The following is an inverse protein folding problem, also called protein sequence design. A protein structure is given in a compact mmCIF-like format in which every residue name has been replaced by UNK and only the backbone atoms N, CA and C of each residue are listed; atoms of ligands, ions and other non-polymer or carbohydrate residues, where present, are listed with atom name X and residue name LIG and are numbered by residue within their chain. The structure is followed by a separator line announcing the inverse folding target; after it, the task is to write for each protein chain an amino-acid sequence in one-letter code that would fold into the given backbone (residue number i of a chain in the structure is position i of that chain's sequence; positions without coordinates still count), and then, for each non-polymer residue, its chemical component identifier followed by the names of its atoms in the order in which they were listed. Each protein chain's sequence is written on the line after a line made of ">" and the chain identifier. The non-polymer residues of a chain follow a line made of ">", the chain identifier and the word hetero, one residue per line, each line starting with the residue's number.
data_IF_017164227951
#
_entry.id   IF_017164227951
#
_cell.length_a   1.000
_cell.length_b   1.000
_cell.length_c   1.000
_cell.angle_alpha   90.00
_cell.angle_beta   90.00
_cell.angle_gamma   90.00
#
_symmetry.space_group_name_H-M   'P 1'
#
loop_
_entity.id
_entity.type
_entity.pdbx_description
1 polymer ?
#
# COMPACT_ATOMS: atom_id res chain seq x y z
N UNK A 1 -46.38 -19.75 20.90
CA UNK A 1 -45.07 -19.89 21.15
C UNK A 1 -44.31 -18.84 20.60
N UNK A 2 -43.85 -17.93 20.86
CA UNK A 2 -43.64 -16.21 20.33
C UNK A 2 -42.53 -15.94 20.76
N UNK A 3 -41.73 -15.94 22.22
CA UNK A 3 -40.84 -15.19 22.44
C UNK A 3 -39.63 -15.79 22.75
N UNK A 4 -39.16 -16.64 21.40
CA UNK A 4 -38.03 -17.38 21.12
C UNK A 4 -36.97 -16.67 20.52
N UNK A 5 -37.65 -15.86 19.24
CA UNK A 5 -36.73 -15.94 18.03
C UNK A 5 -36.11 -14.08 18.09
N UNK A 6 -35.93 -13.81 19.18
CA UNK A 6 -35.26 -12.02 19.06
C UNK A 6 -34.04 -12.16 19.67
N UNK A 7 -32.90 -12.82 19.14
CA UNK A 7 -31.99 -12.58 19.23
C UNK A 7 -30.63 -13.34 18.56
N UNK A 8 -31.15 -13.58 17.31
CA UNK A 8 -30.21 -14.22 16.37
C UNK A 8 -29.01 -12.84 15.82
N UNK A 9 -28.06 -13.34 16.16
CA UNK A 9 -26.77 -12.59 15.47
C UNK A 9 -26.75 -12.32 13.94
N UNK A 10 -27.63 -11.23 13.63
CA UNK A 10 -27.85 -10.97 11.76
C UNK A 10 -26.39 -10.21 11.38
N UNK A 11 -25.55 -9.77 12.27
CA UNK A 11 -23.97 -9.77 12.01
C UNK A 11 -23.25 -10.79 11.09
N UNK A 12 -23.32 -12.09 11.88
CA UNK A 12 -22.80 -13.16 11.40
C UNK A 12 -23.12 -13.67 10.18
N UNK A 13 -24.93 -13.55 9.98
CA UNK A 13 -25.36 -13.86 8.77
C UNK A 13 -24.93 -13.31 7.98
N UNK A 14 -25.05 -11.64 7.85
CA UNK A 14 -24.58 -11.10 6.56
C UNK A 14 -23.00 -10.91 6.07
N UNK A 15 -22.18 -11.24 7.55
CA UNK A 15 -20.65 -11.62 6.75
C UNK A 15 -20.70 -12.74 6.29
N UNK A 16 -21.28 -14.16 6.40
CA UNK A 16 -21.76 -15.33 5.66
C UNK A 16 -22.31 -14.92 4.23
N UNK A 17 -23.14 -13.77 4.37
CA UNK A 17 -23.69 -13.81 2.63
C UNK A 17 -22.86 -12.88 1.73
N UNK A 18 -22.06 -11.86 2.74
CA UNK A 18 -20.76 -11.26 1.91
C UNK A 18 -19.78 -12.07 1.40
N UNK A 19 -19.52 -13.20 2.22
CA UNK A 19 -19.06 -14.08 1.64
C UNK A 19 -18.82 -14.86 0.72
N UNK A 20 -20.10 -15.00 0.08
CA UNK A 20 -20.56 -16.00 -1.31
C UNK A 20 -21.04 -14.70 -1.82
N UNK A 21 -21.26 -13.68 -1.72
CA UNK A 21 -22.09 -12.84 -2.57
C UNK A 21 -21.57 -10.94 -1.86
N UNK A 22 -20.39 -11.00 -2.00
CA UNK A 22 -19.73 -9.38 -2.62
C UNK A 22 -19.56 -8.70 -3.59
N UNK A 23 -20.62 -8.31 -4.50
CA UNK A 23 -20.80 -7.38 -5.86
C UNK A 23 -20.04 -6.57 -5.86
N UNK A 24 -19.14 -6.16 -6.84
CA UNK A 24 -18.18 -4.90 -7.08
C UNK A 24 -18.99 -3.92 -6.63
N UNK A 25 -18.39 -2.58 -6.16
CA UNK A 25 -19.01 -0.93 -6.40
C UNK A 25 -19.36 0.02 -7.80
N UNK A 26 -19.57 0.10 -8.13
CA UNK A 26 -20.84 0.63 -8.95
C UNK A 26 -20.64 2.33 -8.82
N UNK A 27 -19.79 3.20 -9.09
CA UNK A 27 -19.93 4.32 -9.61
C UNK A 27 -21.52 5.15 -9.73
N UNK A 28 -21.35 5.89 -8.91
CA UNK A 28 -22.29 7.17 -8.87
C UNK A 28 -22.10 8.18 -10.33
N UNK A 29 -22.27 7.98 -10.81
CA UNK A 29 -21.87 8.41 -12.82
C UNK A 29 -22.51 10.19 -12.42
N UNK A 30 -23.96 10.18 -11.70
CA UNK A 30 -24.67 11.26 -12.07
C UNK A 30 -23.93 12.57 -10.71
N UNK A 31 -23.53 12.07 -9.56
CA UNK A 31 -22.92 13.15 -8.78
C UNK A 31 -21.18 13.07 -9.07
N UNK A 32 -20.56 12.35 -10.29
CA UNK A 32 -19.32 12.61 -10.72
C UNK A 32 -18.08 12.86 -9.25
N UNK A 33 -18.64 12.29 -8.05
CA UNK A 33 -17.64 12.39 -6.79
C UNK A 33 -16.43 12.12 -7.17
N UNK A 34 -15.01 12.92 -7.19
CA UNK A 34 -13.52 12.50 -7.45
C UNK A 34 -13.47 11.12 -6.44
N UNK A 35 -12.93 10.45 -7.37
CA UNK A 35 -12.72 9.01 -6.94
C UNK A 35 -10.98 8.86 -6.76
N UNK A 36 -10.41 8.27 -5.79
CA UNK A 36 -8.95 9.15 -5.00
C UNK A 36 -8.57 7.38 -5.20
N UNK A 37 -6.74 7.00 -6.03
CA UNK A 37 -6.36 6.10 -5.59
C UNK A 37 -4.64 6.79 -5.53
N UNK A 38 -4.05 6.58 -3.83
CA UNK A 38 -2.93 6.69 -3.34
C UNK A 38 -2.14 7.99 -4.14
N UNK A 39 -3.09 9.55 -3.54
CA UNK A 39 -2.53 10.71 -3.83
C UNK A 39 -3.04 11.16 -4.96
N UNK A 40 -3.80 10.60 -6.06
CA UNK A 40 -4.32 11.08 -7.12
C UNK A 40 -5.30 10.91 -7.24
N UNK A 41 -6.28 11.68 -7.42
CA UNK A 41 -7.73 12.01 -7.93
C UNK A 41 -8.28 11.78 -9.25
N UNK A 42 -8.91 11.15 -9.44
CA UNK A 42 -9.92 11.09 -10.59
C UNK A 42 -11.37 11.43 -10.82
N UNK A 43 -11.75 11.90 -12.30
CA UNK A 43 -13.26 12.29 -12.34
C UNK A 43 -13.51 11.71 -13.92
N UNK A 44 -14.89 11.65 -13.85
CA UNK A 44 -15.51 11.08 -15.17
C UNK A 44 -15.28 12.56 -16.25
N UNK A 45 -15.46 13.88 -15.83
CA UNK A 45 -15.12 15.03 -16.41
C UNK A 45 -13.64 14.59 -17.14
N UNK A 46 -12.95 14.11 -16.99
CA UNK A 46 -11.31 13.90 -17.13
C UNK A 46 -11.55 13.34 -19.01
N UNK A 47 -11.80 12.37 -19.08
CA UNK A 47 -12.52 12.18 -20.32
C UNK A 47 -12.68 13.25 -21.97
N UNK A 48 -13.41 14.39 -20.85
CA UNK A 48 -13.43 15.16 -22.17
C UNK A 48 -12.74 16.79 -22.75
N UNK A 49 -11.33 16.55 -22.00
CA UNK A 49 -10.16 17.85 -22.62
C UNK A 49 -9.23 17.35 -22.99
N UNK A 50 -9.43 16.03 -22.77
CA UNK A 50 -7.90 15.34 -23.89
C UNK A 50 -8.60 15.26 -25.64
N UNK A 51 -8.63 16.50 -26.17
CA UNK A 51 -8.83 16.48 -27.59
C UNK A 51 -7.32 16.87 -27.93
N UNK A 52 -6.49 16.40 -28.81
CA UNK A 52 -5.19 16.69 -29.15
C UNK A 52 -5.40 17.94 -29.67
N UNK A 53 -4.94 19.31 -29.51
CA UNK A 53 -5.01 20.54 -29.26
C UNK A 53 -3.57 20.96 -29.97
N UNK A 54 -4.17 20.70 -31.25
CA UNK A 54 -2.87 21.17 -31.98
C UNK A 54 -2.45 22.51 -32.36
N UNK A 55 -2.26 23.20 -31.16
CA UNK A 55 -1.34 24.65 -31.15
C UNK A 55 0.10 24.79 -30.38
N UNK A 56 0.71 24.13 -31.27
CA UNK A 56 2.67 24.29 -30.93
C UNK A 56 3.20 26.04 -31.12
N UNK A 57 3.20 26.67 -29.64
CA UNK A 57 3.71 28.19 -30.19
C UNK A 57 5.51 28.50 -30.01
N UNK A 58 5.80 28.31 -31.78
CA UNK A 58 7.24 28.64 -31.89
C UNK A 58 7.54 29.66 -31.72
N UNK A 59 8.33 29.86 -30.95
CA UNK A 59 9.23 31.61 -30.49
C UNK A 59 10.26 31.57 -31.93
N UNK A 60 10.17 32.10 -32.55
CA UNK A 60 11.36 32.38 -33.80
C UNK A 60 12.65 32.44 -33.28
N UNK A 61 13.78 31.89 -33.82
CA UNK A 61 15.71 32.48 -33.99
C UNK A 61 15.74 33.64 -35.08
N UNK A 62 16.38 34.15 -34.29
CA UNK A 62 17.26 35.66 -35.51
C UNK A 62 18.28 34.92 -36.49
N UNK A 63 17.90 35.52 -37.73
CA UNK A 63 18.66 35.64 -38.54
C UNK A 63 19.98 36.93 -38.96
N UNK A 64 21.41 36.48 -39.27
CA UNK A 64 21.59 37.26 -39.98
C UNK A 64 22.19 36.79 -41.49
N UNK A 65 21.74 37.55 -42.90
CA UNK A 65 22.25 36.88 -43.83
C UNK A 65 23.61 37.79 -44.53
N UNK A 66 24.10 37.96 -45.72
CA UNK A 66 24.01 36.69 -46.51
C UNK A 66 25.26 36.64 -47.51
N UNK A 67 25.88 35.07 -47.88
CA UNK A 67 27.06 35.01 -48.91
C UNK A 67 26.56 33.72 -50.20
N UNK A 68 26.19 34.43 -50.78
CA UNK A 68 26.43 33.58 -52.74
C UNK A 68 26.98 32.12 -53.25
N UNK A 69 26.46 31.68 -53.73
CA UNK A 69 26.75 29.93 -54.16
C UNK A 69 25.79 29.90 -55.36
N UNK A 70 26.22 28.72 -56.00
CA UNK A 70 25.69 28.24 -57.24
C UNK A 70 25.96 26.97 -57.78
N UNK A 71 25.64 26.41 -58.85
CA UNK A 71 25.61 24.72 -59.32
C UNK A 71 25.38 23.45 -58.65
N UNK A 72 25.04 22.38 -59.34
CA UNK A 72 24.33 22.08 -60.50
C UNK A 72 23.70 20.70 -60.70
N UNK A 73 22.64 20.61 -61.30
CA UNK A 73 22.37 19.02 -62.16
C UNK A 73 22.46 18.13 -61.31
N UNK A 74 22.14 16.38 -61.57
CA UNK A 74 21.17 15.95 -62.97
C UNK A 74 19.98 14.96 -63.18
N UNK A 75 19.96 14.15 -63.76
CA UNK A 75 18.70 13.29 -64.38
C UNK A 75 18.49 12.12 -64.32
N UNK A 76 17.25 11.83 -63.73
CA UNK A 76 16.46 10.10 -64.73
C UNK A 76 17.08 8.77 -64.27
N UNK A 77 16.00 7.95 -64.06
CA UNK A 77 14.63 7.36 -64.84
C UNK A 77 14.56 6.09 -64.53
N UNK A 78 13.34 5.37 -64.92
CA UNK A 78 12.17 4.22 -64.50
C UNK A 78 12.05 3.70 -65.80
N UNK A 79 11.82 2.23 -66.22
CA UNK A 79 10.84 1.63 -66.69
C UNK A 79 10.29 0.32 -66.03
N UNK A 80 8.71 -0.24 -66.88
CA UNK A 80 8.37 -1.23 -66.27
C UNK A 80 8.37 -2.36 -66.99
N UNK A 81 7.75 -3.48 -66.82
CA UNK A 81 6.61 -4.91 -66.64
C UNK A 81 7.12 -5.91 -67.89
N UNK A 82 6.09 -7.36 -68.14
CA UNK A 82 5.23 -7.72 -67.60
C UNK A 82 5.18 -9.17 -67.23
N UNK A 83 3.86 -9.66 -66.76
CA UNK A 83 3.27 -10.77 -67.05
C UNK A 83 3.54 -12.68 -66.94
N UNK A 84 2.32 -13.34 -66.28
CA UNK A 84 1.53 -14.12 -66.16
C UNK A 84 0.89 -14.93 -65.29
N UNK A 85 -0.18 -15.58 -65.59
CA UNK A 85 -0.80 -16.57 -64.78
C UNK A 85 -1.95 -17.37 -65.29
N UNK A 86 -3.23 -18.91 -64.76
CA UNK A 86 -3.59 -18.44 -63.67
C UNK A 86 -3.75 -19.74 -63.13
N UNK A 87 -4.79 -20.45 -61.84
CA UNK A 87 -6.29 -20.20 -61.93
C UNK A 87 -6.72 -19.87 -60.32
N UNK A 88 -7.76 -20.39 -60.45
CA UNK A 88 -8.76 -19.15 -59.37
C UNK A 88 -10.11 -20.01 -58.97
N UNK A 89 -11.05 -19.88 -57.82
CA UNK A 89 -10.77 -19.48 -56.66
C UNK A 89 -11.51 -20.05 -55.39
N UNK A 90 -12.99 -19.68 -55.36
CA UNK A 90 -13.27 -18.85 -54.16
C UNK A 90 -13.18 -18.99 -52.97
N UNK A 91 -13.65 -18.00 -51.77
CA UNK A 91 -14.22 -17.10 -51.53
C UNK A 91 -14.24 -16.10 -50.36
N UNK A 92 -14.00 -15.21 -49.84
CA UNK A 92 -14.87 -13.74 -50.10
C UNK A 92 -14.38 -12.98 -49.79
N UNK A 93 -14.90 -11.36 -50.31
CA UNK A 93 -14.47 -10.35 -50.05
C UNK A 93 -15.03 -9.36 -48.98
N UNK A 94 -14.05 -8.39 -48.30
CA UNK A 94 -14.23 -7.17 -47.34
C UNK A 94 -14.73 -5.95 -47.63
N UNK A 95 -16.04 -5.70 -47.52
CA UNK A 95 -15.56 -4.07 -47.67
C UNK A 95 -16.43 -3.31 -45.99
N UNK A 96 -15.38 -2.11 -45.98
CA UNK A 96 -16.25 -1.47 -44.72
C UNK A 96 -17.54 -0.46 -45.47
N UNK A 97 -18.52 -0.32 -44.86
CA UNK A 97 -19.22 1.16 -44.96
C UNK A 97 -20.33 2.02 -43.41
N UNK A 98 -19.58 2.85 -43.52
CA UNK A 98 -20.42 3.70 -42.08
C UNK A 98 -21.72 3.65 -41.73
N UNK A 99 -22.61 3.25 -40.92
CA UNK A 99 -23.73 4.08 -39.91
C UNK A 99 -24.01 4.25 -39.21
N UNK A 100 -24.46 5.38 -38.65
CA UNK A 100 -24.11 6.06 -37.11
C UNK A 100 -25.26 5.33 -36.28
N UNK A 101 -25.26 4.77 -35.38
CA UNK A 101 -25.45 5.20 -34.05
C UNK A 101 -24.77 5.27 -33.00
N UNK A 102 -24.34 5.76 -32.17
CA UNK A 102 -23.86 6.20 -31.33
C UNK A 102 -24.56 5.12 -29.75
N UNK A 103 -24.19 4.29 -29.43
CA UNK A 103 -24.16 3.12 -28.58
C UNK A 103 -22.79 3.46 -27.30
N UNK A 104 -23.30 4.29 -26.73
CA UNK A 104 -21.95 4.04 -25.50
C UNK A 104 -21.09 2.77 -25.55
N UNK A 105 -20.29 2.60 -25.60
CA UNK A 105 -19.35 1.08 -25.39
C UNK A 105 -18.97 1.35 -23.66
N UNK A 106 -20.58 0.83 -23.34
CA UNK A 106 -20.41 0.67 -21.79
C UNK A 106 -19.32 -0.42 -21.36
N UNK A 107 -17.73 0.21 -21.20
CA UNK A 107 -16.48 -1.00 -20.46
C UNK A 107 -17.36 -1.33 -19.38
N UNK A 108 -16.65 -2.61 -18.59
CA UNK A 108 -17.39 -3.55 -18.10
C UNK A 108 -17.19 -2.46 -16.41
N UNK A 109 -16.91 -1.50 -16.19
CA UNK A 109 -16.13 -0.96 -15.24
C UNK A 109 -16.91 -0.37 -14.44
N UNK A 110 -17.83 -0.94 -14.04
CA UNK A 110 -18.63 -0.01 -13.15
C UNK A 110 -19.30 1.53 -12.89
N UNK A 111 -19.30 1.95 -14.63
CA UNK A 111 -18.88 3.27 -14.53
C UNK A 111 -18.04 4.48 -13.54
N UNK A 112 -16.76 3.39 -13.24
CA UNK A 112 -15.61 4.36 -13.09
C UNK A 112 -14.89 4.88 -14.18
N UNK A 113 -13.99 6.18 -13.43
CA UNK A 113 -13.26 6.88 -14.33
C UNK A 113 -12.05 5.72 -14.56
N UNK A 114 -11.35 5.40 -16.04
CA UNK A 114 -10.57 4.45 -16.67
C UNK A 114 -9.06 4.77 -15.99
N UNK A 115 -9.11 6.14 -15.51
CA UNK A 115 -7.58 6.53 -15.38
C UNK A 115 -7.69 5.73 -13.88
N UNK A 116 -8.44 5.39 -13.50
CA UNK A 116 -8.84 4.91 -11.62
C UNK A 116 -8.51 3.90 -11.60
N UNK A 117 -9.23 2.82 -12.91
CA UNK A 117 -9.76 1.04 -12.77
C UNK A 117 -7.71 0.94 -13.05
N UNK A 118 -7.16 1.22 -14.66
CA UNK A 118 -6.08 1.06 -14.59
C UNK A 118 -4.81 1.16 -13.74
N UNK A 119 -4.65 2.30 -12.81
CA UNK A 119 -4.14 2.65 -11.94
C UNK A 119 -4.26 1.62 -10.20
N UNK A 120 -5.51 1.59 -10.04
CA UNK A 120 -6.18 0.56 -8.91
C UNK A 120 -5.65 -1.12 -9.40
N UNK A 121 -5.36 -1.69 -10.57
CA UNK A 121 -5.42 -2.56 -10.92
C UNK A 121 -3.67 -2.92 -11.58
N UNK A 122 -3.27 -1.70 -11.23
CA UNK A 122 -1.45 -1.31 -11.55
C UNK A 122 -1.02 -1.31 -10.23
N UNK A 123 -1.47 -1.78 -8.52
CA UNK A 123 -1.17 -1.95 -7.29
C UNK A 123 -1.04 -2.97 -7.08
N UNK A 124 0.69 -2.76 -6.71
CA UNK A 124 0.81 -4.70 -6.06
C UNK A 124 0.36 -5.06 -5.46
N UNK A 125 -0.02 -6.51 -5.55
CA UNK A 125 -1.01 -7.05 -4.04
C UNK A 125 -0.41 -8.23 -4.38
N UNK A 126 -0.23 -8.49 -2.76
CA UNK A 126 0.39 -9.65 -1.93
C UNK A 126 -0.76 -10.34 -1.25
N UNK A 127 -0.72 -11.65 -1.25
CA UNK A 127 -1.81 -12.31 -0.57
C UNK A 127 -1.49 -13.80 0.21
N UNK A 128 -2.44 -14.36 0.67
CA UNK A 128 -2.44 -15.42 1.35
C UNK A 128 -1.27 -16.58 -0.21
N UNK A 129 -0.55 -17.05 0.41
CA UNK A 129 0.27 -18.19 -0.65
C UNK A 129 0.08 -18.84 0.23
N UNK A 130 0.59 -20.41 -0.70
CA UNK A 130 0.93 -21.92 -0.39
C UNK A 130 1.77 -22.79 -1.01
N UNK A 131 2.61 -24.23 -0.75
CA UNK A 131 3.46 -25.10 -1.29
C UNK A 131 4.73 -23.90 -1.55
N UNK A 132 5.01 -22.67 -0.73
CA UNK A 132 6.23 -22.25 -0.60
C UNK A 132 7.24 -22.97 0.40
N UNK A 133 8.30 -22.52 0.55
CA UNK A 133 9.39 -24.10 1.31
C UNK A 133 9.02 -23.51 2.89
N UNK A 134 9.01 -24.55 3.54
CA UNK A 134 8.09 -24.92 4.84
C UNK A 134 8.97 -23.87 5.98
N UNK A 135 8.59 -22.68 6.45
CA UNK A 135 8.20 -22.06 7.58
C UNK A 135 8.27 -23.29 8.90
N UNK A 136 9.99 -23.42 9.38
CA UNK A 136 9.66 -24.30 10.81
C UNK A 136 9.18 -23.57 11.79
N UNK A 137 8.36 -24.30 12.45
CA UNK A 137 7.32 -23.70 13.98
C UNK A 137 8.44 -23.24 15.21
N UNK A 138 8.44 -22.57 15.94
CA UNK A 138 9.06 -21.95 17.33
C UNK A 138 8.41 -23.18 17.99
N UNK A 139 10.25 -23.15 18.33
CA UNK A 139 10.10 -24.40 19.54
C UNK A 139 10.17 -23.02 21.24
N UNK A 140 9.92 -21.97 20.91
CA UNK A 140 9.29 -21.31 21.99
C UNK A 140 8.18 -21.85 23.10
N UNK A 141 7.85 -22.24 24.12
CA UNK A 141 6.31 -22.39 24.83
C UNK A 141 5.65 -21.50 24.78
N UNK A 142 6.04 -19.84 24.50
CA UNK A 142 4.95 -18.77 24.50
C UNK A 142 4.36 -19.07 22.67
N UNK A 143 4.92 -19.32 22.06
CA UNK A 143 4.40 -19.28 20.43
C UNK A 143 3.19 -19.95 20.47
N UNK A 144 3.04 -21.23 20.80
CA UNK A 144 1.56 -22.40 21.38
C UNK A 144 0.26 -21.22 21.64
N UNK A 145 0.89 -20.41 22.57
CA UNK A 145 -0.33 -19.71 23.09
C UNK A 145 -0.67 -18.77 22.38
N UNK A 146 0.66 -17.84 21.69
CA UNK A 146 -0.09 -16.89 20.79
C UNK A 146 -0.23 -17.18 19.22
N UNK A 147 -0.39 -18.11 18.69
CA UNK A 147 -1.53 -18.57 17.88
C UNK A 147 -2.42 -17.73 17.41
N UNK A 148 -3.01 -17.84 16.62
CA UNK A 148 -4.10 -17.00 15.80
C UNK A 148 -5.30 -18.66 16.12
N UNK A 149 -6.05 -17.94 15.95
CA UNK A 149 -7.69 -19.18 16.57
C UNK A 149 -7.90 -20.06 15.20
N UNK A 150 -7.96 -19.91 14.32
CA UNK A 150 -7.48 -20.70 13.18
C UNK A 150 -6.03 -21.22 13.08
N UNK A 151 -5.37 -21.20 13.12
CA UNK A 151 -3.73 -21.86 13.65
C UNK A 151 -3.77 -23.08 15.20
N UNK A 152 -4.71 -22.64 16.09
CA UNK A 152 -4.96 -23.26 17.22
C UNK A 152 -5.93 -24.36 16.79
N UNK A 153 -6.86 -24.88 16.15
CA UNK A 153 -8.10 -25.10 15.93
C UNK A 153 -7.03 -26.78 14.85
N UNK A 154 -6.18 -25.92 13.66
CA UNK A 154 -5.80 -26.68 12.78
C UNK A 154 -4.43 -27.92 13.48
N UNK A 155 -4.12 -26.90 14.71
CA UNK A 155 -2.69 -27.64 15.51
C UNK A 155 -3.25 -28.81 16.22
N UNK A 156 -4.32 -28.52 16.86
CA UNK A 156 -5.11 -29.12 17.38
C UNK A 156 -6.32 -30.51 16.77
N UNK A 157 -5.84 -30.38 15.37
CA UNK A 157 -6.55 -31.14 14.63
C UNK A 157 -5.18 -32.62 14.25
N UNK A 158 -4.09 -32.19 14.75
CA UNK A 158 -2.90 -33.18 14.88
C UNK A 158 -1.80 -33.01 13.45
N UNK A 159 -2.30 -31.44 13.33
CA UNK A 159 -1.54 -30.64 11.85
C UNK A 159 -0.05 -30.05 12.57
N UNK A 160 1.14 -30.68 13.30
CA UNK A 160 2.19 -30.50 13.57
C UNK A 160 3.60 -29.92 12.57
N UNK A 161 3.01 -29.86 11.33
CA UNK A 161 4.22 -29.39 9.98
C UNK A 161 4.48 -27.94 10.34
N UNK A 162 5.53 -28.35 9.45
CA UNK A 162 5.97 -26.63 9.43
C UNK A 162 5.03 -26.25 8.35
N UNK A 163 5.10 -24.55 8.60
CA UNK A 163 4.35 -23.85 7.51
C UNK A 163 4.70 -23.75 6.14
N UNK A 164 4.07 -24.75 5.24
CA UNK A 164 4.21 -24.14 3.77
C UNK A 164 2.78 -23.10 3.38
N UNK A 165 2.17 -22.71 4.11
CA UNK A 165 0.98 -21.14 4.18
C UNK A 165 0.83 -20.56 4.80
N UNK A 166 0.78 -19.40 4.50
CA UNK A 166 0.18 -17.72 5.89
C UNK A 166 -0.90 -18.22 5.89
N UNK A 167 -1.72 -18.79 5.03
CA UNK A 167 -3.51 -18.25 5.28
C UNK A 167 -3.73 -18.95 6.46
N UNK A 168 -4.47 -17.60 6.79
CA UNK A 168 -5.48 -17.45 7.98
C UNK A 168 -4.39 -16.78 8.85
N UNK A 169 -3.39 -16.39 9.26
CA UNK A 169 -2.80 -15.71 10.06
C UNK A 169 -1.50 -14.66 9.36
N UNK A 170 -0.45 -14.76 7.77
CA UNK A 170 0.05 -13.74 7.31
C UNK A 170 -0.71 -12.42 7.00
N UNK A 171 -2.16 -12.48 7.66
CA UNK A 171 -2.62 -11.47 6.16
C UNK A 171 -2.18 -10.01 6.58
N UNK A 172 -1.62 -9.56 7.62
CA UNK A 172 -0.86 -8.31 8.21
C UNK A 172 0.21 -8.30 7.55
N UNK A 173 0.82 -9.09 7.21
CA UNK A 173 2.16 -9.06 6.47
C UNK A 173 2.04 -9.46 5.32
N UNK A 174 1.03 -9.56 4.75
CA UNK A 174 0.78 -9.24 2.99
C UNK A 174 0.57 -8.01 2.89
N UNK A 175 -0.74 -7.69 3.58
CA UNK A 175 -1.18 -5.77 3.75
C UNK A 175 0.40 -4.93 4.06
N UNK A 176 1.51 -5.33 4.82
CA UNK A 176 2.79 -4.43 4.87
C UNK A 176 3.55 -4.73 3.63
N UNK A 177 3.90 -6.49 3.21
CA UNK A 177 4.29 -6.21 2.00
C UNK A 177 3.55 -5.78 0.93
N UNK A 178 2.46 -5.28 0.52
CA UNK A 178 1.71 -4.89 -0.71
C UNK A 178 1.78 -3.24 -0.58
N UNK A 179 2.75 -2.47 0.77
CA UNK A 179 2.48 -1.29 1.20
C UNK A 179 4.04 -1.03 0.76
N UNK A 180 4.98 -1.65 0.85
CA UNK A 180 6.22 -1.35 0.50
C UNK A 180 6.80 -1.85 -0.37
N UNK A 181 6.01 -2.96 -1.86
CA UNK A 181 6.61 -3.12 -3.04
C UNK A 181 5.64 -2.35 -3.50
N UNK A 182 4.57 -1.00 -3.42
CA UNK A 182 3.79 -0.26 -4.14
C UNK A 182 4.88 0.96 -3.66
N UNK A 183 5.53 1.16 -1.94
CA UNK A 183 6.43 2.31 -2.16
C UNK A 183 7.37 2.23 -2.98
N UNK A 184 8.04 1.08 -3.05
CA UNK A 184 9.11 0.71 -3.99
C UNK A 184 8.78 1.09 -5.55
N UNK A 185 7.53 0.45 -5.82
CA UNK A 185 7.44 0.66 -7.51
C UNK A 185 6.99 2.24 -7.62
N UNK A 186 6.91 3.07 -7.04
CA UNK A 186 6.43 4.65 -6.42
C UNK A 186 8.03 5.40 -7.18
N UNK A 187 9.20 5.17 -6.38
CA UNK A 187 10.17 4.91 -6.61
C UNK A 187 10.77 4.86 -7.99
N UNK A 188 11.18 3.84 -8.19
CA UNK A 188 11.88 3.21 -9.36
C UNK A 188 10.84 3.56 -10.48
N UNK A 189 9.54 2.89 -10.61
CA UNK A 189 8.73 3.13 -11.62
C UNK A 189 7.88 4.63 -11.61
N UNK A 190 7.89 5.51 -10.77
CA UNK A 190 7.16 6.43 -11.03
C UNK A 190 5.40 6.18 -10.44
N UNK A 191 4.73 7.28 -9.59
CA UNK A 191 3.50 7.58 -9.86
C UNK A 191 2.64 7.13 -10.78
N UNK A 192 2.77 7.61 -12.07
CA UNK A 192 2.17 7.52 -13.92
C UNK A 192 2.37 6.18 -14.04
N UNK A 193 3.63 5.29 -13.38
CA UNK A 193 3.26 3.68 -13.55
C UNK A 193 2.38 3.31 -14.30
N UNK A 194 1.74 2.05 -15.04
CA UNK A 194 0.93 1.03 -14.92
C UNK A 194 1.14 -0.46 -15.51
N UNK A 195 0.82 -1.26 -15.07
CA UNK A 195 1.16 -2.45 -15.48
C UNK A 195 1.25 -2.80 -16.86
N UNK A 196 2.41 -3.66 -17.35
CA UNK A 196 2.87 -3.73 -18.42
C UNK A 196 3.70 -2.50 -19.23
N UNK A 197 4.00 -1.95 -18.58
CA UNK A 197 4.77 -0.50 -18.43
C UNK A 197 6.04 -0.97 -17.48
N UNK A 198 7.59 -1.01 -18.45
CA UNK A 198 8.31 -1.48 -17.69
C UNK A 198 8.57 -2.36 -17.32
N UNK A 199 8.47 -3.86 -17.93
CA UNK A 199 8.08 -5.23 -16.62
C UNK A 199 9.17 -5.71 -16.10
N UNK A 200 10.43 -5.37 -17.24
CA UNK A 200 11.99 -5.59 -16.37
C UNK A 200 12.02 -5.45 -14.59
N UNK A 201 11.77 -4.00 -14.72
CA UNK A 201 11.45 -3.57 -13.38
C UNK A 201 10.58 -3.65 -12.49
N UNK A 202 9.03 -4.01 -13.12
CA UNK A 202 7.97 -4.48 -12.38
C UNK A 202 8.59 -5.76 -11.93
N UNK A 203 9.08 -6.96 -13.38
CA UNK A 203 9.87 -8.03 -12.04
C UNK A 203 10.68 -7.99 -11.39
N UNK A 204 11.83 -7.26 -11.17
CA UNK A 204 13.04 -6.72 -10.45
C UNK A 204 11.94 -6.72 -9.03
N UNK A 205 11.24 -6.08 -8.82
CA UNK A 205 10.59 -5.69 -7.75
C UNK A 205 9.85 -7.12 -7.05
N UNK A 206 9.11 -7.71 -7.87
CA UNK A 206 7.83 -8.98 -7.56
C UNK A 206 9.42 -9.94 -7.00
N UNK A 207 10.57 -10.37 -7.43
CA UNK A 207 11.57 -10.97 -7.19
C UNK A 207 11.91 -10.21 -5.72
N UNK A 208 11.87 -9.04 -5.10
CA UNK A 208 12.15 -8.74 -4.10
C UNK A 208 10.91 -9.47 -2.91
N UNK A 209 10.32 -9.71 -3.30
CA UNK A 209 9.05 -10.08 -2.57
C UNK A 209 8.29 -11.72 -2.62
N UNK A 210 8.90 -12.25 -3.34
CA UNK A 210 8.95 -13.74 -3.82
C UNK A 210 8.82 -14.77 -2.50
N UNK A 211 8.22 -15.91 -2.43
CA UNK A 211 7.58 -16.59 -1.23
C UNK A 211 8.64 -17.62 -1.11
N UNK A 212 10.31 -16.90 -1.00
CA UNK A 212 11.33 -17.72 -0.88
C UNK A 212 12.39 -17.35 0.10
N UNK A 213 13.09 -18.02 0.57
CA UNK A 213 14.02 -17.90 1.88
C UNK A 213 15.07 -16.92 1.51
N UNK A 214 15.77 -16.63 0.08
CA UNK A 214 15.89 -15.92 -0.55
C UNK A 214 16.16 -14.33 -0.70
N UNK A 215 14.66 -14.20 -0.30
CA UNK A 215 14.07 -13.01 -1.11
C UNK A 215 14.11 -11.90 -0.39
N UNK A 216 14.21 -10.48 -0.02
CA UNK A 216 14.69 -9.96 1.21
C UNK A 216 13.44 -9.76 1.69
N UNK A 217 12.03 -9.44 0.74
CA UNK A 217 10.81 -8.89 1.72
C UNK A 217 9.91 -10.34 1.66
N UNK A 218 10.41 -11.04 1.48
CA UNK A 218 9.25 -12.42 1.00
C UNK A 218 8.93 -12.61 3.05
N UNK A 219 7.75 -13.90 2.61
CA UNK A 219 6.96 -14.25 4.05
C UNK A 219 7.83 -14.84 5.12
N UNK A 220 8.95 -15.70 5.04
CA UNK A 220 9.82 -16.38 5.60
C UNK A 220 10.90 -15.01 6.32
N UNK A 221 10.80 -13.93 5.57
CA UNK A 221 11.96 -12.56 5.95
C UNK A 221 11.57 -12.03 6.76
N UNK A 222 9.83 -11.43 6.98
CA UNK A 222 8.79 -10.89 7.26
C UNK A 222 9.36 -11.74 8.74
N UNK A 223 8.50 -12.94 8.79
CA UNK A 223 8.68 -13.87 10.20
C UNK A 223 9.92 -14.03 10.90
N UNK A 224 11.11 -14.73 9.85
CA UNK A 224 12.01 -14.53 10.96
C UNK A 224 12.37 -13.26 11.21
N UNK A 225 12.28 -11.84 11.10
CA UNK A 225 12.53 -10.56 11.72
C UNK A 225 11.63 -10.16 12.84
N UNK A 226 10.12 -10.85 12.85
CA UNK A 226 9.39 -10.79 13.60
C UNK A 226 9.23 -11.62 14.71
N UNK A 227 10.34 -12.52 14.67
CA UNK A 227 10.55 -13.52 16.01
C UNK A 227 11.85 -12.90 16.88
N UNK A 228 13.06 -11.96 15.96
CA UNK A 228 14.06 -11.55 16.55
C UNK A 228 13.93 -10.42 17.35
N UNK A 229 13.13 -9.62 16.80
CA UNK A 229 12.33 -8.18 17.25
C UNK A 229 11.04 -7.74 17.88
N UNK A 230 10.12 -8.34 17.82
CA UNK A 230 9.11 -8.49 18.19
C UNK A 230 8.50 -9.19 18.92
N UNK A 231 8.87 -10.54 18.97
CA UNK A 231 8.74 -11.95 19.69
C UNK A 231 7.78 -12.33 19.38
N UNK A 232 7.39 -12.34 17.83
CA UNK A 232 6.32 -12.39 17.10
C UNK A 232 6.39 -14.18 16.10
N UNK A 233 6.25 -14.81 16.50
CA UNK A 233 6.63 -16.27 15.83
C UNK A 233 5.18 -16.68 14.78
N UNK A 234 5.95 -17.97 13.60
CA UNK A 234 5.08 -18.00 12.62
C UNK A 234 3.78 -18.64 12.96
N UNK A 235 2.86 -18.38 12.55
CA UNK A 235 1.03 -18.77 12.65
C UNK A 235 0.89 -17.68 13.47
N UNK A 236 1.11 -16.85 14.43
CA UNK A 236 0.81 -15.61 14.96
C UNK A 236 -0.05 -14.18 14.21
N UNK A 237 -0.87 -13.89 14.80
CA UNK A 237 -1.12 -12.76 14.20
C UNK A 237 -0.13 -11.60 14.13
N UNK A 238 0.73 -10.82 13.33
CA UNK A 238 1.42 -9.87 13.48
C UNK A 238 0.29 -8.41 13.57
N UNK A 239 0.97 -7.71 14.59
CA UNK A 239 0.18 -6.35 14.25
C UNK A 239 0.71 -5.01 13.31
N UNK A 240 0.21 -3.74 13.31
CA UNK A 240 0.32 -2.83 12.63
C UNK A 240 1.78 -2.60 13.23
N UNK A 241 2.49 -2.58 14.24
CA UNK A 241 3.85 -2.11 14.81
C UNK A 241 4.40 -2.95 14.72
N UNK A 242 4.13 -4.20 14.46
CA UNK A 242 5.13 -5.19 14.75
C UNK A 242 5.42 -5.49 12.72
N UNK A 243 4.67 -5.19 11.95
CA UNK A 243 4.74 -5.37 10.59
C UNK A 243 5.26 -4.14 10.47
N UNK A 244 5.28 -2.94 10.69
CA UNK A 244 6.05 -1.76 10.78
C UNK A 244 7.84 -1.97 10.90
N UNK A 245 7.98 -2.51 12.12
CA UNK A 245 9.24 -2.81 12.17
C UNK A 245 9.75 -3.94 11.39
N UNK A 246 9.50 -4.94 11.35
CA UNK A 246 9.67 -5.82 10.10
C UNK A 246 9.93 -4.74 8.43
N UNK A 247 9.20 -3.84 8.14
CA UNK A 247 9.82 -2.77 6.82
C UNK A 247 10.56 -1.93 7.31
N UNK A 248 10.66 -1.80 8.59
CA UNK A 248 12.16 -1.11 8.79
C UNK A 248 13.34 -2.28 9.15
N UNK A 249 13.20 -3.48 9.10
CA UNK A 249 14.55 -4.39 9.50
C UNK A 249 14.33 -5.68 7.93
N UNK A 250 14.50 -5.21 7.33
CA UNK A 250 14.72 -6.14 6.32
C UNK A 250 16.35 -6.67 5.75
N UNK A 251 16.74 -7.99 6.70
CA UNK A 251 18.29 -8.40 6.91
C UNK A 251 19.08 -7.93 5.12
N UNK A 252 20.34 -7.70 5.55
CA UNK A 252 21.23 -7.77 4.17
C UNK A 252 22.22 -8.79 4.06
N UNK A 253 21.93 -9.40 3.04
CA UNK A 253 23.34 -10.54 2.66
C UNK A 253 24.70 -10.31 3.37
N UNK A 254 25.06 -10.01 4.43
CA UNK A 254 26.26 -9.72 4.51
C UNK A 254 27.05 -11.49 5.09
N UNK A 255 28.48 -11.28 4.39
CA UNK A 255 28.86 -12.83 4.63
C UNK A 255 28.88 -13.46 6.00
N UNK A 256 29.22 -14.62 6.19
CA UNK A 256 28.93 -15.74 7.38
C UNK A 256 29.92 -14.89 8.49
N UNK A 257 29.65 -14.20 9.63
CA UNK A 257 30.70 -14.34 11.01
C UNK A 257 29.85 -15.58 11.71
N UNK A 258 30.19 -16.58 12.27
CA UNK A 258 29.37 -17.50 13.50
C UNK A 258 29.60 -16.86 14.72
N UNK A 259 28.31 -17.14 15.83
CA UNK A 259 28.70 -16.40 16.87
C UNK A 259 28.57 -15.92 17.75
N UNK A 260 28.71 -14.39 16.68
CA UNK A 260 28.19 -13.05 17.14
C UNK A 260 26.74 -12.82 17.96
N UNK A 261 26.08 -13.88 19.07
CA UNK A 261 24.64 -12.77 19.55
C UNK A 261 24.67 -11.79 20.34
N UNK A 262 24.09 -10.40 20.03
CA UNK A 262 23.72 -9.43 20.60
C UNK A 262 25.18 -8.01 20.60
N UNK A 263 24.71 -7.67 18.73
CA UNK A 263 24.94 -6.56 18.43
C UNK A 263 24.35 -5.89 19.41
N UNK A 264 24.57 -4.50 20.05
CA UNK A 264 23.52 -3.29 20.14
C UNK A 264 24.22 -1.68 20.06
N UNK A 265 24.86 -1.94 18.65
CA UNK A 265 25.01 -0.49 18.08
C UNK A 265 23.97 -0.23 17.25
N UNK A 266 23.69 1.06 17.11
CA UNK A 266 22.77 1.64 16.52
C UNK A 266 22.43 1.42 15.28
N UNK A 267 21.12 0.62 15.26
CA UNK A 267 20.38 -0.40 13.60
C UNK A 267 19.99 0.71 13.11
N UNK A 268 21.32 0.39 12.02
CA UNK A 268 20.32 1.87 10.65
C UNK A 268 18.89 0.72 10.13
N UNK A 269 17.74 1.36 9.88
CA UNK A 269 16.82 0.93 8.82
C UNK A 269 17.35 0.19 7.47
N UNK A 270 16.95 -0.62 7.19
CA UNK A 270 17.76 -1.50 6.09
C UNK A 270 17.43 -1.38 4.76
N UNK A 271 16.27 -0.70 4.00
CA UNK A 271 15.79 -0.01 2.82
C UNK A 271 17.62 0.48 2.18
N UNK A 272 18.02 1.53 3.46
CA UNK A 272 19.46 2.07 3.16
C UNK A 272 20.47 0.89 2.47
N UNK A 273 20.15 -0.07 2.16
CA UNK A 273 20.68 -1.80 1.99
C UNK A 273 20.90 -2.75 1.03
N UNK A 274 19.65 -2.40 0.35
CA UNK A 274 19.47 -3.05 -0.84
C UNK A 274 18.37 -2.57 -1.66
N UNK A 275 17.47 -1.34 -1.17
CA UNK A 275 16.86 -0.42 -1.91
C UNK A 275 17.25 0.93 -1.53
N UNK A 276 18.66 1.44 -2.40
CA UNK A 276 19.76 2.36 -1.61
C UNK A 276 18.82 3.63 -2.02
N UNK A 277 17.63 3.69 -2.86
CA UNK A 277 16.67 4.67 -3.40
C UNK A 277 15.77 4.99 -2.33
N UNK A 278 15.41 4.24 -1.12
CA UNK A 278 14.67 4.20 0.10
C UNK A 278 15.07 4.11 1.53
N UNK A 279 14.50 5.29 2.68
CA UNK A 279 14.83 4.76 3.88
C UNK A 279 13.44 4.53 4.70
N UNK A 280 13.33 3.93 5.73
CA UNK A 280 12.33 4.09 6.82
C UNK A 280 12.68 4.82 7.95
N UNK A 281 11.55 6.08 7.79
CA UNK A 281 11.21 6.20 9.29
C UNK A 281 9.72 5.45 10.21
N UNK A 282 10.21 5.08 11.55
CA UNK A 282 8.64 4.37 11.74
C UNK A 282 8.65 5.58 13.39
N UNK A 283 7.41 5.64 13.53
CA UNK A 283 6.86 6.11 15.19
C UNK A 283 5.97 5.00 16.08
N UNK A 284 6.36 3.92 15.64
CA UNK A 284 6.50 2.67 16.25
C UNK A 284 5.15 2.27 16.84
N UNK A 285 4.31 2.83 18.26
CA UNK A 285 3.21 2.10 18.59
C UNK A 285 2.33 4.09 18.82
N UNK A 286 2.61 4.65 18.59
CA UNK A 286 2.17 6.18 18.46
C UNK A 286 2.10 6.88 17.00
N UNK A 287 1.08 8.27 17.26
CA UNK A 287 1.10 8.96 15.38
C UNK A 287 1.86 10.07 15.65
N UNK A 288 3.11 10.30 16.84
CA UNK A 288 3.53 11.30 16.80
C UNK A 288 4.72 11.39 15.96
N UNK A 289 5.47 11.95 15.15
CA UNK A 289 6.47 12.33 14.05
C UNK A 289 7.51 13.18 14.42
N UNK A 290 8.85 12.78 15.06
CA UNK A 290 9.93 14.14 15.15
C UNK A 290 10.45 14.01 14.02
N UNK A 291 10.58 15.72 13.71
CA UNK A 291 11.32 16.19 12.68
C UNK A 291 12.82 16.44 12.58
N UNK A 292 13.53 16.21 13.95
CA UNK A 292 14.58 15.90 13.83
C UNK A 292 15.23 14.48 13.64
N UNK A 293 14.08 13.59 14.20
CA UNK A 293 14.36 12.19 13.79
C UNK A 293 14.28 11.73 12.32
N UNK A 294 13.47 12.18 11.88
CA UNK A 294 12.87 11.73 10.76
C UNK A 294 14.36 12.44 9.70
N UNK A 295 14.70 13.85 9.62
CA UNK A 295 15.79 14.56 9.43
C UNK A 295 16.94 13.75 9.45
N UNK A 296 17.15 13.33 10.85
CA UNK A 296 18.71 12.36 10.55
C UNK A 296 18.35 11.18 9.75
N UNK A 297 17.48 10.78 9.52
CA UNK A 297 17.44 9.12 8.52
C UNK A 297 17.17 9.96 7.12
N UNK A 298 16.14 11.02 6.79
CA UNK A 298 16.34 11.43 5.15
C UNK A 298 17.59 12.30 4.74
N UNK A 299 17.86 12.70 5.40
CA UNK A 299 19.22 13.83 5.12
C UNK A 299 20.10 13.92 6.23
N UNK A 300 20.72 12.58 6.09
CA UNK A 300 22.09 12.58 6.94
C UNK A 300 23.02 13.57 6.60
N UNK A 301 23.78 14.05 7.98
CA UNK A 301 24.49 15.38 8.07
C UNK A 301 24.09 16.50 7.42
N UNK A 302 23.10 16.61 6.86
CA UNK A 302 22.46 17.71 5.83
C UNK A 302 22.93 18.03 4.20
N UNK A 303 23.62 16.72 4.08
CA UNK A 303 23.84 16.73 2.39
C UNK A 303 22.95 16.35 1.96
N UNK A 304 22.56 14.54 1.24
CA UNK A 304 21.60 14.38 0.22
C UNK A 304 20.91 14.16 0.86
N UNK A 305 19.32 14.51 0.52
CA UNK A 305 17.74 14.00 0.61
C UNK A 305 17.76 12.56 -0.07
N UNK A 306 17.39 11.55 0.79
CA UNK A 306 16.96 10.36 0.43
C UNK A 306 15.22 10.22 0.33
N UNK A 307 14.64 9.86 -0.14
CA UNK A 307 13.46 9.12 -0.46
C UNK A 307 12.89 8.41 0.74
N UNK A 308 12.01 8.86 1.67
CA UNK A 308 11.92 8.24 3.00
C UNK A 308 9.88 8.04 3.05
N UNK A 309 10.12 6.54 3.27
CA UNK A 309 9.06 6.12 3.52
C UNK A 309 8.81 6.27 5.51
N UNK A 310 7.71 7.02 5.55
CA UNK A 310 7.08 7.05 6.91
C UNK A 310 6.19 6.54 7.14
N UNK A 311 6.34 5.56 8.39
CA UNK A 311 5.21 4.57 8.77
C UNK A 311 4.65 4.57 10.36
N UNK A 312 3.48 5.75 10.64
CA UNK A 312 2.79 6.07 11.09
C UNK A 312 1.89 4.97 11.94
N UNK A 313 2.04 4.04 12.94
CA UNK A 313 1.73 3.35 13.67
C UNK A 313 0.35 4.12 14.79
N UNK A 314 -0.61 3.52 14.57
CA UNK A 314 -1.64 4.43 15.14
C UNK A 314 -3.30 3.85 15.57
N UNK A 315 -3.30 4.14 16.69
CA UNK A 315 -4.84 3.13 17.24
C UNK A 315 -6.08 4.60 17.36
N UNK A 316 -7.63 4.35 16.58
CA UNK A 316 -7.99 5.80 16.17
C UNK A 316 -9.29 5.40 16.94
N UNK A 317 -9.50 4.81 18.20
CA UNK A 317 -10.41 4.10 18.62
C UNK A 317 -10.58 3.00 19.41
N UNK A 318 -11.59 2.16 20.33
CA UNK A 318 -11.68 1.14 20.74
C UNK A 318 -11.88 -0.30 20.03
N UNK A 319 -13.02 0.13 19.76
CA UNK A 319 -13.78 -1.14 18.76
C UNK A 319 -14.03 -0.57 17.26
N UNK A 320 -13.66 0.59 16.79
CA UNK A 320 -14.29 1.83 15.42
C UNK A 320 -13.78 2.99 15.54
N UNK A 321 -13.40 3.57 14.31
CA UNK A 321 -12.58 4.75 14.71
C UNK A 321 -13.97 5.87 15.00
N UNK A 322 -13.16 6.39 15.72
CA UNK A 322 -14.01 7.62 16.32
C UNK A 322 -14.18 8.86 15.44
N UNK A 323 -15.68 9.19 15.01
CA UNK A 323 -16.08 10.06 14.11
C UNK A 323 -15.14 11.22 13.53
N UNK A 324 -14.58 12.19 15.00
CA UNK A 324 -13.77 12.93 14.77
C UNK A 324 -12.37 12.61 13.66
N UNK A 325 -11.84 11.42 13.62
CA UNK A 325 -11.05 11.42 12.96
C UNK A 325 -11.57 10.95 10.90
N UNK A 326 -12.70 10.56 11.03
CA UNK A 326 -12.44 10.27 9.68
C UNK A 326 -12.04 11.00 8.51
N UNK A 327 -12.81 12.49 8.44
CA UNK A 327 -11.64 13.12 7.36
C UNK A 327 -10.34 13.43 7.37
N UNK A 328 -10.21 13.22 8.41
CA UNK A 328 -8.65 13.24 8.49
C UNK A 328 -8.10 11.47 8.40
N UNK A 329 -8.76 10.64 8.05
CA UNK A 329 -8.43 9.37 7.82
C UNK A 329 -8.37 9.03 6.37
N UNK A 330 -9.57 9.55 5.54
CA UNK A 330 -10.14 10.01 4.17
C UNK A 330 -8.61 10.89 3.51
N UNK A 331 -8.33 12.11 4.47
CA UNK A 331 -7.36 12.80 3.79
C UNK A 331 -6.18 11.99 3.40
N UNK A 332 -6.44 11.14 4.89
CA UNK A 332 -4.28 10.83 4.51
C UNK A 332 -4.25 9.69 3.25
N UNK A 333 -5.46 9.19 2.43
CA UNK A 333 -4.97 8.60 1.78
C UNK A 333 -5.10 9.69 0.30
N UNK A 334 -5.40 10.83 0.30
CA UNK A 334 -5.96 11.13 -0.81
C UNK A 334 -4.54 12.43 -0.70
N UNK A 335 -3.16 12.69 0.13
CA UNK A 335 -2.19 13.37 0.22
C UNK A 335 -1.25 12.60 -1.14
N UNK A 336 -0.80 13.83 -1.50
CA UNK A 336 0.28 13.07 -2.94
C UNK A 336 1.31 12.30 -2.39
N UNK A 337 1.76 11.90 -1.15
CA UNK A 337 2.71 11.68 -0.33
C UNK A 337 2.45 10.10 -0.03
N UNK A 338 0.77 9.57 -0.24
CA UNK A 338 0.45 8.40 0.59
C UNK A 338 0.69 7.65 0.13
N UNK A 339 0.82 6.31 0.42
CA UNK A 339 1.44 5.29 -0.30
C UNK A 339 0.22 4.09 0.32
N UNK A 340 -0.95 4.59 0.92
CA UNK A 340 -1.88 3.68 1.62
C UNK A 340 -1.35 3.33 2.82
N UNK A 341 -2.29 2.29 3.35
CA UNK A 341 -2.66 2.01 5.12
C UNK A 341 -3.07 0.85 5.18
N UNK A 342 -1.98 -0.09 5.55
CA UNK A 342 -2.28 -1.67 5.91
C UNK A 342 -2.90 -1.92 7.34
N UNK A 343 -3.81 -2.12 7.38
CA UNK A 343 -4.77 -2.67 8.69
C UNK A 343 -6.06 -3.37 8.42
N UNK A 344 -6.65 -3.62 10.33
CA UNK A 344 -7.50 -4.21 10.17
C UNK A 344 -7.78 -5.03 11.62
N UNK A 345 -8.43 -6.02 11.65
CA UNK A 345 -8.71 -7.00 13.07
C UNK A 345 -7.69 -8.06 12.66
N UNK A 346 -7.46 -8.71 13.67
CA UNK A 346 -7.13 -10.04 14.07
C UNK A 346 -7.66 -10.86 13.06
N UNK A 347 -6.98 -11.64 12.01
CA UNK A 347 -6.93 -12.36 11.01
C UNK A 347 -7.79 -11.65 10.08
N UNK A 348 -8.08 -10.15 9.90
CA UNK A 348 -8.74 -9.69 8.73
C UNK A 348 -7.92 -8.59 8.51
N UNK A 349 -7.28 -8.52 7.79
CA UNK A 349 -5.89 -7.16 7.34
C UNK A 349 -6.00 -6.82 6.16
N UNK A 350 -6.36 -6.03 6.25
CA UNK A 350 -6.71 -5.27 4.26
C UNK A 350 -5.17 -3.88 4.07
N UNK A 351 -4.64 -3.70 2.74
CA UNK A 351 -4.53 -2.62 2.15
C UNK A 351 -5.26 -1.27 1.39
N UNK A 352 -5.45 -0.56 2.41
CA UNK A 352 -6.35 0.31 1.65
C UNK A 352 -5.65 1.28 0.84
N UNK A 353 -5.64 1.76 -0.39
CA UNK A 353 -5.11 2.46 -1.67
C UNK A 353 -5.92 3.88 -1.78
N UNK A 354 -7.30 3.69 -1.82
CA UNK A 354 -8.00 4.74 -2.37
C UNK A 354 -9.41 5.39 -1.23
N UNK A 355 -9.74 6.29 -1.78
CA UNK A 355 -11.23 6.72 -1.40
C UNK A 355 -12.08 7.19 -2.47
N UNK A 356 -13.50 7.28 -2.06
CA UNK A 356 -14.90 8.33 -2.91
C UNK A 356 -15.70 8.28 -1.72
N UNK A 357 -15.99 9.75 -1.41
CA UNK A 357 -16.35 9.77 0.09
C UNK A 357 -16.47 9.16 1.28
N UNK A 358 -17.06 8.70 1.98
CA UNK A 358 -17.15 7.98 3.21
C UNK A 358 -16.70 6.75 2.71
N UNK A 359 -16.48 6.28 1.68
CA UNK A 359 -15.75 4.70 1.13
C UNK A 359 -14.16 4.50 0.96
N UNK A 360 -13.60 3.96 1.69
CA UNK A 360 -12.67 3.25 1.16
C UNK A 360 -11.86 2.11 0.46
N UNK A 361 -11.14 2.42 -0.58
CA UNK A 361 -11.29 1.07 -1.82
C UNK A 361 -9.54 0.27 -1.16
N UNK A 362 -9.70 -1.04 -1.20
CA UNK A 362 -8.82 -1.77 -0.58
C UNK A 362 -8.43 -3.60 -1.87
N UNK A 363 -7.00 -3.57 -1.40
CA UNK A 363 -6.72 -4.80 -1.88
C UNK A 363 -6.23 -5.96 -0.66
N UNK A 364 -7.47 -6.65 -0.84
CA UNK A 364 -7.96 -8.15 0.05
C UNK A 364 -6.87 -8.88 -0.04
N UNK A 365 -5.55 -9.56 0.67
CA UNK A 365 -4.85 -10.45 1.10
C UNK A 365 -5.13 -11.75 1.02
N UNK A 366 -6.91 -12.06 1.24
CA UNK A 366 -7.34 -13.28 1.56
C UNK A 366 -7.70 -14.54 1.39
N UNK A 367 -7.14 -14.34 -0.33
CA UNK A 367 -7.33 -15.48 -1.37
C UNK A 367 -6.34 -16.15 -1.31
N UNK A 368 -5.89 -17.35 -0.75
CA UNK A 368 -4.84 -18.48 -1.29
C UNK A 368 -4.37 -18.66 -2.76
N UNK A 369 -3.44 -18.23 -2.64
CA UNK A 369 -2.27 -19.02 -4.24
C UNK A 369 -1.42 -19.77 -4.25
N UNK A 370 -1.16 -20.52 -5.22
CA UNK A 370 0.64 -20.71 -5.23
C UNK A 370 1.90 -19.99 -4.69
N UNK A 371 2.06 -20.15 -4.62
CA UNK A 371 3.43 -19.45 -4.15
C UNK A 371 4.09 -18.44 -5.43
N UNK A 372 4.55 -17.54 -4.95
CA UNK A 372 5.53 -16.81 -6.18
C UNK A 372 6.93 -17.29 -5.98
N UNK A 373 7.29 -18.22 -7.33
CA UNK A 373 8.38 -19.00 -6.93
C UNK A 373 9.82 -17.13 -7.50
N UNK A 374 11.02 -17.46 -6.60
CA UNK A 374 11.75 -17.11 -6.66
C UNK A 374 13.02 -17.40 -8.08
N UNK A 375 12.70 -16.59 -9.43
CA UNK A 375 13.45 -16.99 -10.08
C UNK A 375 14.90 -15.60 -10.14
N UNK A 376 16.21 -16.30 -10.49
CA UNK A 376 17.39 -16.14 -9.85
C UNK A 376 17.53 -14.71 -11.11
N UNK A 377 16.81 -14.81 -12.66
CA UNK A 377 16.80 -13.75 -13.49
C UNK A 377 15.07 -13.53 -13.61
N UNK A 378 14.97 -12.10 -13.27
CA UNK A 378 13.46 -11.70 -13.03
C UNK A 378 12.67 -11.70 -14.41
N UNK A 379 13.51 -12.04 -15.57
CA UNK A 379 12.66 -11.80 -17.16
C UNK A 379 12.18 -13.87 -17.48
N UNK A 380 12.59 -14.13 -16.08
CA UNK A 380 11.83 -15.72 -16.03
C UNK A 380 10.17 -15.75 -15.58
N UNK A 381 9.91 -14.37 -15.35
CA UNK A 381 8.59 -14.30 -14.67
C UNK A 381 7.40 -14.47 -15.73
N UNK A 382 6.62 -15.52 -15.40
CA UNK A 382 5.40 -15.80 -16.44
C UNK A 382 4.48 -14.69 -16.35
N UNK A 383 3.55 -14.36 -17.50
CA UNK A 383 2.48 -13.44 -17.50
C UNK A 383 1.51 -14.19 -16.08
N UNK A 384 1.06 -15.50 -15.94
CA UNK A 384 0.33 -16.19 -15.03
C UNK A 384 1.18 -15.47 -13.52
N UNK A 385 2.30 -15.62 -13.55
CA UNK A 385 2.86 -14.93 -12.15
C UNK A 385 3.18 -13.91 -11.32
N UNK A 386 2.78 -12.95 -12.52
CA UNK A 386 2.74 -11.99 -12.73
C UNK A 386 1.21 -11.24 -11.91
N UNK A 387 0.79 -11.97 -13.76
CA UNK A 387 -1.27 -12.13 -12.71
C UNK A 387 -1.77 -11.84 -11.74
N UNK A 388 -0.65 -13.26 -10.90
CA UNK A 388 -1.29 -13.11 -9.38
C UNK A 388 -1.09 -12.44 -8.61
N UNK A 389 -0.16 -11.51 -8.76
CA UNK A 389 0.42 -10.30 -7.81
C UNK A 389 -0.71 -8.83 -7.96
N UNK A 390 -1.83 -8.68 -9.03
CA UNK A 390 -1.99 -7.83 -9.42
C UNK A 390 -4.48 -8.28 -9.44
N UNK A 391 -5.07 -7.08 -9.36
CA UNK A 391 -6.19 -6.73 -9.41
C UNK A 391 -7.09 -6.03 -10.27
N UNK A 392 -8.18 -6.13 -11.16
CA UNK A 392 -9.19 -5.70 -11.46
C UNK A 392 -10.24 -5.40 -10.94
N UNK A 393 -10.47 -6.21 -9.34
CA UNK A 393 -11.23 -6.25 -8.82
C UNK A 393 -11.63 -5.04 -7.57
N UNK A 394 -12.37 -4.31 -7.90
CA UNK A 394 -12.69 -3.39 -6.78
C UNK A 394 -13.50 -3.89 -5.98
N UNK A 395 -12.72 -3.40 -4.48
CA UNK A 395 -13.60 -3.86 -3.16
C UNK A 395 -13.88 -2.29 -2.10
N UNK A 396 -14.51 -1.75 -1.66
CA UNK A 396 -14.50 -0.71 -0.57
C UNK A 396 -15.52 -0.97 0.78
N UNK A 397 -14.80 -0.72 1.74
CA UNK A 397 -15.98 -0.84 2.94
C UNK A 397 -16.08 0.89 3.30
N UNK A 398 -17.12 1.29 4.02
CA UNK A 398 -17.11 2.37 5.16
C UNK A 398 -16.40 3.04 5.67
N UNK A 399 -15.44 3.81 5.70
CA UNK A 399 -14.81 4.32 7.20
C UNK A 399 -15.12 3.90 8.54
N UNK A 400 -16.34 3.76 9.15
CA UNK A 400 -16.79 3.20 10.15
C UNK A 400 -16.61 1.68 9.99
N UNK A 401 -16.52 0.93 9.59
CA UNK A 401 -16.24 -0.67 9.32
C UNK A 401 -15.19 -0.89 9.51
N UNK A 402 -14.23 0.09 9.08
CA UNK A 402 -12.11 -0.46 9.42
C UNK A 402 -12.21 -0.72 10.60
N UNK A 403 -11.07 -1.23 11.01
CA UNK A 403 -10.75 -1.04 12.63
C UNK A 403 -10.04 0.12 12.91
N UNK A 404 -10.11 0.35 14.30
CA UNK A 404 -8.94 1.73 14.81
C UNK A 404 -7.60 1.31 14.55
N UNK A 405 -7.20 0.18 14.64
CA UNK A 405 -5.86 0.12 14.39
C UNK A 405 -4.92 -0.48 13.59
N UNK A 406 -4.12 0.52 12.67
CA UNK A 406 -3.54 0.58 11.39
C UNK A 406 -2.22 1.24 11.05
N UNK A 407 -1.41 0.77 10.22
CA UNK A 407 -0.33 1.34 9.84
C UNK A 407 0.00 1.95 8.79
N UNK A 408 -0.24 3.88 8.53
CA UNK A 408 -0.80 4.61 7.49
C UNK A 408 0.56 4.48 7.20
N UNK A 409 0.83 4.75 5.55
CA UNK A 409 2.27 5.07 5.21
C UNK A 409 2.17 6.18 4.21
N UNK A 410 3.58 7.31 4.59
CA UNK A 410 3.52 8.08 3.45
C UNK A 410 5.10 7.98 2.70
N UNK A 411 5.75 8.42 1.44
CA UNK A 411 6.84 8.44 0.97
C UNK A 411 6.76 9.72 0.80
N UNK A 412 7.73 10.72 1.56
CA UNK A 412 8.40 11.23 1.21
C UNK A 412 9.94 11.98 0.72
N UNK A 413 10.15 12.59 -0.91
CA UNK A 413 11.14 12.19 -1.71
C UNK A 413 11.68 13.42 -1.66
N UNK A 414 11.16 15.32 -1.20
CA UNK A 414 12.57 15.96 -1.02
C UNK A 414 12.55 16.69 0.48
N UNK A 415 12.81 17.64 0.42
CA UNK A 415 12.66 18.59 1.61
C UNK A 415 11.52 19.21 1.53
N UNK A 416 10.91 19.92 0.20
CA UNK A 416 9.69 20.46 -0.01
C UNK A 416 8.57 19.85 0.56
N UNK A 417 8.86 18.29 -0.15
CA UNK A 417 7.67 17.21 0.06
C UNK A 417 6.95 17.24 1.76
N UNK A 418 8.40 16.96 2.36
CA UNK A 418 8.46 17.24 3.62
C UNK A 418 7.36 18.26 4.44
N UNK A 419 8.11 19.49 3.75
CA UNK A 419 7.21 20.72 4.08
C UNK A 419 5.82 20.73 3.75
N UNK A 420 5.35 19.93 2.62
CA UNK A 420 4.28 19.84 1.59
C UNK A 420 3.32 18.99 2.76
N UNK A 421 3.95 17.83 2.80
CA UNK A 421 3.14 16.84 3.88
C UNK A 421 2.80 17.52 5.57
N UNK A 422 3.82 18.00 6.15
CA UNK A 422 4.07 18.67 7.56
C UNK A 422 2.48 19.56 7.43
N UNK A 423 2.11 20.18 5.89
CA UNK A 423 1.04 21.44 6.25
C UNK A 423 0.00 20.59 5.59
N UNK A 424 0.02 19.53 5.51
CA UNK A 424 -1.19 18.58 5.13
C UNK A 424 -1.81 17.81 6.18
N UNK A 425 -0.63 17.30 7.21
CA UNK A 425 -1.12 16.43 8.09
C UNK A 425 -1.51 17.79 9.84
N UNK A 426 -0.98 18.99 8.98
CA UNK A 426 -1.61 20.12 10.18
C UNK A 426 -2.79 20.51 9.92
N UNK A 427 -3.32 20.83 8.93
CA UNK A 427 -4.38 21.34 8.57
C UNK A 427 -5.62 20.76 7.87
N UNK A 428 -5.98 19.68 8.63
CA UNK A 428 -6.85 18.52 8.18
C UNK A 428 -8.10 19.36 8.73
N UNK A 429 -9.56 18.58 7.74
CA UNK A 429 -10.68 18.88 8.78
C UNK A 429 -11.40 17.51 9.78
N UNK A 430 -11.43 18.11 10.79
CA UNK A 430 -11.79 17.15 12.30
C UNK A 430 -10.70 17.25 12.78
N UNK A 431 -10.45 16.31 13.57
CA UNK A 431 -9.27 16.39 14.67
C UNK A 431 -8.25 15.58 13.94
N UNK A 432 -7.27 16.09 13.99
CA UNK A 432 -5.63 15.22 13.06
C UNK A 432 -5.54 13.92 13.85
N UNK A 433 -4.73 12.92 13.55
CA UNK A 433 -4.27 11.85 13.80
C UNK A 433 -3.29 11.46 13.38
N UNK A 434 -1.97 12.61 13.30
CA UNK A 434 -0.65 12.72 13.50
C UNK A 434 -0.24 14.05 13.76
N UNK A 435 0.57 13.74 14.58
CA UNK A 435 1.34 15.04 14.81
C UNK A 435 2.83 14.97 14.73
N UNK A 436 2.95 16.17 14.30
CA UNK A 436 4.55 16.80 13.91
C UNK A 436 4.98 17.26 15.27
N UNK A 437 6.46 16.90 15.83
CA UNK A 437 6.82 17.96 16.80
C UNK A 437 8.51 18.02 16.21
N UNK A 438 8.90 19.17 16.77
CA UNK A 438 10.50 19.48 15.69
C UNK A 438 11.05 18.38 17.01
N UNK A 439 11.45 17.91 18.25
CA UNK A 439 12.24 17.59 18.92
C UNK A 439 11.67 16.47 19.74
N UNK A 440 11.90 15.21 19.88
CA UNK A 440 11.70 13.74 20.73
C UNK A 440 12.05 14.05 22.30
N UNK A 441 11.36 14.26 22.96
CA UNK A 441 11.37 15.15 24.31
C UNK A 441 11.63 13.84 25.24
N UNK A 442 11.87 12.64 24.99
CA UNK A 442 12.07 11.43 26.28
C UNK A 442 13.32 11.30 25.41
N UNK A 443 13.68 11.59 24.78
CA UNK A 443 15.55 10.93 24.87
C UNK A 443 16.39 12.24 24.65
N UNK A 444 15.97 13.75 25.11
CA UNK A 444 16.70 14.62 25.56
C UNK A 444 16.66 14.89 27.20
N UNK A 445 17.25 13.77 28.34
CA UNK A 445 16.88 13.57 29.32
C UNK A 445 18.00 14.83 30.34
N UNK A 446 18.31 15.93 29.97
CA UNK A 446 19.34 16.80 31.07
C UNK A 446 17.94 17.26 32.25
N UNK A 447 18.29 16.95 33.00
CA UNK A 447 17.82 17.16 34.50
C UNK A 447 17.03 18.46 35.51
N UNK A 448 16.92 19.34 34.04
CA UNK A 448 15.98 20.57 34.84
C UNK A 448 15.11 21.13 33.40
N UNK A 449 14.16 21.34 34.22
CA UNK A 449 12.58 21.81 33.69
C UNK A 449 11.46 20.92 34.37
N UNK A 450 11.12 20.22 35.51
CA UNK A 450 10.24 19.94 35.94
C UNK A 450 9.77 20.43 37.21
N UNK A 451 10.08 21.58 37.72
CA UNK A 451 9.66 22.84 38.74
C UNK A 451 8.21 23.39 38.52
N UNK A 452 7.86 23.62 37.26
CA UNK A 452 6.50 24.70 36.86
C UNK A 452 5.51 23.88 36.63
N UNK A 453 4.60 22.84 37.41
CA UNK A 453 3.94 22.16 36.89
C UNK A 453 2.89 21.27 38.13
N UNK A 454 3.27 21.96 38.99
CA UNK A 454 3.00 21.09 40.62
C UNK A 454 1.96 22.55 41.32
N UNK A 455 0.73 22.93 40.66
CA UNK A 455 0.03 23.64 41.49
C UNK A 455 -1.51 23.48 40.70
N UNK A 456 -2.47 24.22 41.27
CA UNK A 456 -3.69 23.94 40.57
C UNK A 456 -4.11 22.69 40.48
N UNK A 457 -3.97 22.24 41.77
CA UNK A 457 -5.15 20.79 41.81
C UNK A 457 -5.55 20.89 42.88
N UNK A 458 -6.75 22.33 43.49
CA UNK A 458 -7.52 21.54 44.44
C UNK A 458 -8.43 21.12 44.81
N UNK A 459 -8.50 19.95 45.57
CA UNK A 459 -9.22 19.03 45.99
C UNK A 459 -10.98 19.50 46.61
N UNK A 460 -11.77 19.59 45.85
CA UNK A 460 -13.52 19.37 46.64
C UNK A 460 -13.61 18.61 47.45
N UNK A 461 -14.12 18.41 48.45
CA UNK A 461 -14.58 17.32 49.21
C UNK A 461 -15.70 17.38 49.45
N UNK A 462 -16.37 16.63 49.31
CA UNK A 462 -18.08 16.45 49.02
C UNK A 462 -18.15 15.53 50.56
N UNK A 463 -19.04 16.33 51.52
CA UNK A 463 -19.05 16.24 53.08
C UNK A 463 -20.80 16.37 53.04
N UNK A 464 -21.09 15.20 52.95
CA UNK A 464 -22.80 15.28 53.13
C UNK A 464 -23.01 13.90 53.90
N UNK A 465 -23.44 14.25 54.98
CA UNK A 465 -23.40 12.96 56.38
C UNK A 465 -24.76 12.58 56.43
N UNK A 466 -24.99 11.33 55.62
CA UNK A 466 -26.50 10.80 55.91
C UNK A 466 -26.54 10.48 57.06
N UNK A 467 -27.53 10.86 58.41
CA UNK A 467 -27.83 10.42 59.26
C UNK A 467 -29.03 9.82 59.97
N UNK A 468 -29.10 8.82 59.49
CA UNK A 468 -30.25 7.61 60.02
C UNK A 468 -30.98 7.91 60.98
N UNK A 469 -32.42 8.25 61.23
CA UNK A 469 -32.71 8.26 62.50
C UNK A 469 -34.39 7.79 62.36
N UNK A 470 -34.26 6.41 63.23
CA UNK A 470 -35.23 5.71 63.15
C UNK A 470 -36.07 5.16 65.06
N UNK A 471 -37.28 5.44 65.33
CA UNK A 471 -37.66 5.75 66.34
C UNK A 471 -37.65 5.08 67.78
#
# INVERSE_FOLDING_TARGET
>A
MENAMANVDLGRYRRIVQMFWDPEPINDVAHDQPVWCLGRSYKLSDKKNTKPNDHNPHTPPPAPAPKTGAEDQDTTRSPNMPTNAPETPPESISSSFSSSLAYDDQSNDGGWPSGFINDFESRIWMTYRSEFEPIPRSTNPQATSALSLSMRLKSQLGDQSPFSSDSGWGCMIRSGQSLLANTIALVRLGRDWRQGQSLEEECCILKDFADDPKAPYSIHSFVRHGASACGKYPGEWFGPSATARCIQYVKTPSPMIPNCWIDKSPRRALANSHEPSIRVYSTGDGPDVYEDDFMKIAKPKGETFHPTLVLVGTRLGIDKITPVYWEALIAALQMPQSVGIAGGRPSSSHYFIGSQGSFLFYLDPHHTRLALPYHENPMEYTSEEIASCHTSRLRRIHVREMDPSMLIGFLIQSEDDWQSWKRCVKHVQGKSIIHVAERNAVLGGSSEGREGAIDEVETLSDDDTDTIQEP
#
